data_IF_355185600041
#
_entry.id   IF_355185600041
#
_cell.length_a   1.000
_cell.length_b   1.000
_cell.length_c   1.000
_cell.angle_alpha   90.00
_cell.angle_beta   90.00
_cell.angle_gamma   90.00
#
_symmetry.space_group_name_H-M   'P 1'
#
loop_
_entity.id
_entity.type
_entity.pdbx_description
1 polymer ?
#
# COMPACT_ATOMS: atom_id res chain seq x y z
N UNK A 1 2.03 -26.47 -13.93
CA UNK A 1 0.74 -26.02 -13.34
C UNK A 1 1.04 -25.31 -12.19
N UNK A 2 -0.24 -24.08 -12.18
CA UNK A 2 -0.16 -22.94 -11.39
C UNK A 2 -1.48 -23.01 -10.87
N UNK A 3 -1.34 -22.46 -9.19
CA UNK A 3 -2.81 -22.87 -8.47
C UNK A 3 -2.97 -21.42 -8.46
N UNK A 4 -4.47 -20.92 -8.33
CA UNK A 4 -4.76 -19.56 -8.04
C UNK A 4 -4.18 -18.82 -6.20
N UNK A 5 -3.73 -18.35 -6.08
CA UNK A 5 -3.40 -18.13 -4.54
C UNK A 5 -4.59 -18.04 -3.92
N UNK A 6 -5.33 -17.36 -4.65
CA UNK A 6 -6.68 -16.90 -3.95
C UNK A 6 -7.83 -18.27 -3.32
N UNK A 7 -7.55 -18.88 -4.38
CA UNK A 7 -9.28 -20.02 -4.47
C UNK A 7 -8.60 -20.95 -4.42
N UNK A 8 -6.89 -21.16 -4.47
CA UNK A 8 -6.86 -22.81 -5.10
C UNK A 8 -6.63 -23.44 -6.03
N UNK A 9 -7.75 -23.26 -6.94
CA UNK A 9 -8.05 -23.44 -8.32
C UNK A 9 -7.27 -23.20 -8.98
N UNK A 10 -6.95 -24.33 -10.30
CA UNK A 10 -6.01 -24.56 -11.32
C UNK A 10 -6.00 -23.57 -12.83
N UNK A 11 -5.08 -22.57 -12.73
CA UNK A 11 -5.36 -21.59 -13.62
C UNK A 11 -4.88 -22.56 -15.12
N UNK A 12 -6.40 -22.80 -16.03
CA UNK A 12 -5.95 -23.21 -17.25
C UNK A 12 -4.98 -22.73 -18.17
N UNK A 13 -4.70 -23.15 -18.94
CA UNK A 13 -3.27 -22.58 -19.44
C UNK A 13 -4.01 -21.35 -20.82
N UNK A 14 -5.17 -21.51 -21.63
CA UNK A 14 -5.81 -20.56 -21.87
C UNK A 14 -6.85 -19.44 -21.10
N UNK A 15 -6.65 -19.64 -19.97
CA UNK A 15 -7.06 -18.70 -19.15
C UNK A 15 -6.79 -17.07 -19.20
N UNK A 16 -7.15 -16.23 -20.10
CA UNK A 16 -6.22 -14.96 -20.01
C UNK A 16 -6.40 -14.20 -19.11
N UNK A 17 -7.60 -14.45 -18.25
CA UNK A 17 -7.35 -13.48 -17.36
C UNK A 17 -6.95 -13.82 -15.63
N UNK A 18 -5.65 -13.72 -15.90
CA UNK A 18 -4.81 -13.82 -14.75
C UNK A 18 -3.43 -12.77 -14.56
N UNK A 19 -3.28 -12.53 -13.21
CA UNK A 19 -2.53 -11.43 -12.77
C UNK A 19 -1.26 -12.11 -12.14
N UNK A 20 -0.17 -12.01 -12.33
CA UNK A 20 1.27 -12.28 -11.53
C UNK A 20 1.45 -11.08 -10.39
N UNK A 21 1.46 -11.26 -9.44
CA UNK A 21 2.17 -10.43 -8.26
C UNK A 21 3.88 -10.12 -8.77
N UNK A 22 3.87 -9.00 -8.80
CA UNK A 22 5.38 -8.41 -8.82
C UNK A 22 6.27 -8.76 -7.60
N UNK A 23 5.67 -8.37 -6.61
CA UNK A 23 6.52 -8.70 -5.28
C UNK A 23 6.97 -10.17 -4.96
N UNK A 24 5.47 -11.27 -4.61
CA UNK A 24 5.89 -12.79 -4.72
C UNK A 24 5.87 -13.26 -5.65
N UNK A 25 5.72 -13.09 -6.80
CA UNK A 25 5.35 -14.34 -7.98
C UNK A 25 4.63 -14.80 -8.32
N UNK A 26 3.01 -14.59 -7.48
CA UNK A 26 2.18 -15.63 -6.86
C UNK A 26 1.06 -15.08 -8.16
N UNK A 27 0.32 -15.81 -8.72
CA UNK A 27 -0.80 -15.88 -9.89
C UNK A 27 -1.90 -16.40 -8.88
N UNK A 28 -2.86 -15.36 -9.56
CA UNK A 28 -4.13 -14.93 -9.10
C UNK A 28 -5.21 -15.15 -10.66
N UNK A 29 -6.38 -15.54 -10.62
CA UNK A 29 -7.52 -15.13 -11.53
C UNK A 29 -7.50 -13.85 -10.90
N UNK A 30 -8.35 -12.54 -11.72
CA UNK A 30 -8.48 -11.60 -12.26
C UNK A 30 -9.61 -11.37 -11.10
N UNK A 31 -10.93 -12.19 -11.26
CA UNK A 31 -12.10 -12.16 -10.35
C UNK A 31 -11.26 -12.30 -9.01
N UNK A 32 -10.38 -12.64 -8.72
CA UNK A 32 -9.87 -13.73 -7.54
C UNK A 32 -9.71 -12.46 -6.70
N UNK A 33 -8.66 -11.63 -7.48
CA UNK A 33 -7.82 -10.55 -7.11
C UNK A 33 -8.78 -9.44 -7.07
N UNK A 34 -9.63 -9.53 -7.78
CA UNK A 34 -10.79 -8.41 -7.50
C UNK A 34 -10.46 -7.08 -8.48
N UNK A 35 -9.48 -7.55 -9.63
CA UNK A 35 -9.32 -6.25 -10.46
C UNK A 35 -10.05 -6.46 -11.52
N UNK A 36 -10.39 -4.72 -12.03
CA UNK A 36 -11.83 -4.94 -12.89
C UNK A 36 -10.75 -5.35 -14.49
N UNK A 37 -11.27 -5.68 -15.55
CA UNK A 37 -10.79 -5.90 -16.59
C UNK A 37 -10.31 -4.53 -17.40
N UNK A 38 -10.32 -3.38 -17.15
CA UNK A 38 -9.84 -1.84 -17.60
C UNK A 38 -8.56 -1.93 -16.86
N UNK A 39 -8.48 -2.18 -15.41
CA UNK A 39 -7.10 -2.07 -14.79
C UNK A 39 -6.40 -3.18 -15.05
N UNK A 40 -7.24 -4.41 -15.44
CA UNK A 40 -5.91 -5.38 -15.89
C UNK A 40 -5.28 -5.42 -17.24
N UNK A 41 -5.80 -4.76 -18.38
CA UNK A 41 -5.35 -3.92 -19.70
C UNK A 41 -4.54 -2.82 -19.19
N UNK A 42 -4.99 -2.09 -18.40
CA UNK A 42 -3.73 -1.14 -18.11
C UNK A 42 -2.55 -1.35 -17.61
N UNK A 43 -2.62 -2.25 -16.42
CA UNK A 43 -1.47 -3.21 -16.43
C UNK A 43 -0.63 -4.29 -17.05
N UNK A 44 -1.18 -4.88 -17.74
CA UNK A 44 -0.84 -5.56 -19.00
C UNK A 44 -0.05 -4.74 -20.07
N UNK A 45 -0.42 -3.76 -20.89
CA UNK A 45 0.12 -3.02 -21.40
C UNK A 45 1.05 -1.57 -21.24
N UNK A 46 1.04 -1.07 -20.35
CA UNK A 46 1.76 -0.22 -19.67
C UNK A 46 2.67 -0.94 -18.99
N UNK A 47 4.02 -0.96 -19.46
CA UNK A 47 5.02 -1.67 -18.60
C UNK A 47 5.75 -1.26 -17.07
N UNK A 48 4.97 0.02 -17.47
CA UNK A 48 5.43 0.86 -15.70
C UNK A 48 4.67 0.54 -14.82
N UNK A 49 3.94 -0.38 -15.19
CA UNK A 49 2.80 -0.61 -14.07
C UNK A 49 2.94 -2.22 -13.28
N UNK A 50 3.01 -2.34 -12.12
CA UNK A 50 3.23 -3.59 -11.83
C UNK A 50 2.21 -3.99 -10.81
N UNK A 51 1.43 -5.12 -10.96
CA UNK A 51 0.61 -5.63 -9.76
C UNK A 51 0.95 -5.88 -8.75
N UNK A 52 0.33 -5.67 -7.50
CA UNK A 52 1.11 -6.10 -6.01
C UNK A 52 -0.06 -6.71 -5.68
N UNK A 53 -0.27 -8.20 -5.03
CA UNK A 53 -1.14 -8.34 -4.26
C UNK A 53 -1.51 -8.00 -2.59
N UNK A 54 -2.72 -7.78 -2.37
CA UNK A 54 -3.29 -7.39 -1.39
C UNK A 54 -2.52 -7.82 -0.12
N UNK A 55 -1.66 -9.53 0.01
CA UNK A 55 -0.78 -9.74 1.28
C UNK A 55 0.59 -8.96 1.28
N UNK A 56 1.42 -8.92 -0.17
CA UNK A 56 1.96 -7.81 -0.12
C UNK A 56 1.78 -6.38 0.37
N UNK A 57 1.01 -6.05 -0.28
CA UNK A 57 0.61 -4.44 -0.18
C UNK A 57 0.47 -4.60 1.16
N UNK A 58 0.27 -5.04 2.31
CA UNK A 58 -0.25 -5.41 3.71
C UNK A 58 0.93 -5.80 4.06
N UNK A 59 2.10 -6.44 3.91
CA UNK A 59 3.31 -6.82 4.69
C UNK A 59 4.02 -5.04 4.52
N UNK A 60 3.89 -4.77 3.31
CA UNK A 60 5.16 -3.36 3.55
C UNK A 60 4.70 -2.31 3.63
N UNK A 61 3.06 -1.89 4.38
CA UNK A 61 2.69 -0.84 4.91
C UNK A 61 2.91 -1.35 6.29
N UNK A 62 2.77 -2.57 6.68
CA UNK A 62 2.94 -2.90 7.99
C UNK A 62 4.65 -2.87 8.42
N UNK A 63 5.17 -3.02 7.23
CA UNK A 63 7.04 -2.55 7.44
C UNK A 63 7.29 -0.87 7.41
N UNK A 64 6.43 -0.35 6.99
CA UNK A 64 6.72 1.35 7.08
C UNK A 64 6.41 1.74 8.38
N UNK A 65 4.68 1.23 9.03
CA UNK A 65 4.46 1.27 10.27
C UNK A 65 5.49 0.78 11.27
N UNK A 66 6.36 -0.06 11.45
CA UNK A 66 7.32 -0.32 12.31
C UNK A 66 8.85 0.58 11.51
N UNK A 67 9.38 1.03 11.15
CA UNK A 67 10.03 1.50 10.97
C UNK A 67 9.62 3.28 11.22
N UNK A 68 8.12 3.17 11.53
CA UNK A 68 7.56 4.79 11.74
C UNK A 68 7.80 4.43 13.51
N UNK A 69 7.35 3.63 13.73
CA UNK A 69 6.90 2.94 15.46
C UNK A 69 8.53 3.19 16.10
N UNK A 70 9.35 2.71 15.31
CA UNK A 70 10.67 2.43 15.72
C UNK A 70 11.90 4.10 15.85
N UNK A 71 11.13 4.67 14.77
CA UNK A 71 11.77 6.59 14.64
C UNK A 71 11.28 7.14 15.71
N UNK A 72 9.54 7.03 16.09
CA UNK A 72 9.13 7.69 17.66
C UNK A 72 9.78 7.24 18.76
N UNK A 73 9.70 5.90 18.79
CA UNK A 73 10.50 5.56 19.98
C UNK A 73 11.88 5.96 20.21
N UNK A 74 12.87 6.06 19.42
CA UNK A 74 13.38 6.58 19.37
C UNK A 74 14.36 7.85 19.64
N UNK A 75 12.77 9.13 19.30
CA UNK A 75 12.08 10.21 19.42
C UNK A 75 12.63 10.31 21.17
N UNK A 76 11.47 9.47 21.50
CA UNK A 76 10.80 9.23 23.03
C UNK A 76 12.39 9.40 23.64
N UNK A 77 13.15 8.40 23.32
CA UNK A 77 14.42 7.76 24.06
C UNK A 77 15.34 9.31 24.26
N UNK A 78 15.53 9.90 23.37
CA UNK A 78 16.31 11.04 23.32
C UNK A 78 15.77 12.42 23.73
N UNK A 79 14.15 12.78 23.87
CA UNK A 79 13.59 13.60 24.74
C UNK A 79 13.38 13.21 26.26
N UNK A 80 14.04 13.80 26.87
CA UNK A 80 13.56 13.78 28.53
C UNK A 80 12.10 14.36 28.15
N UNK A 81 11.27 14.12 29.15
CA UNK A 81 9.84 14.33 29.16
C UNK A 81 9.46 15.82 29.32
N UNK A 82 10.16 16.68 29.43
CA UNK A 82 9.54 18.17 29.39
C UNK A 82 9.75 18.93 28.25
N UNK A 83 10.23 18.46 27.11
CA UNK A 83 10.38 18.79 25.71
C UNK A 83 9.21 18.20 24.75
N UNK A 84 8.32 17.08 25.39
CA UNK A 84 7.50 16.72 24.53
C UNK A 84 6.06 17.46 24.64
N UNK A 85 6.01 18.01 25.70
CA UNK A 85 4.48 18.55 25.93
C UNK A 85 4.98 19.76 24.72
N UNK A 86 5.79 20.58 24.64
CA UNK A 86 5.39 21.45 23.84
C UNK A 86 5.54 21.07 22.85
N UNK A 87 6.25 20.21 22.22
CA UNK A 87 5.67 19.56 21.03
C UNK A 87 4.09 19.01 20.68
N UNK A 88 3.87 18.60 21.37
CA UNK A 88 2.20 17.90 21.32
C UNK A 88 1.33 19.17 21.29
N UNK A 89 1.93 20.79 21.72
CA UNK A 89 1.01 21.65 21.68
C UNK A 89 0.87 22.21 20.69
N UNK A 90 2.31 21.83 19.86
CA UNK A 90 3.06 22.68 17.99
C UNK A 90 2.25 21.88 17.31
N UNK A 91 1.60 20.53 17.61
CA UNK A 91 1.07 19.47 16.41
C UNK A 91 -0.51 19.52 16.31
N UNK A 92 -0.56 19.96 17.69
CA UNK A 92 -2.07 20.42 17.94
C UNK A 92 -2.67 21.44 16.90
N UNK A 93 -1.81 22.50 16.49
CA UNK A 93 -1.95 23.73 16.22
C UNK A 93 -1.99 23.46 14.42
N UNK A 94 -0.95 22.83 14.28
CA UNK A 94 -0.98 22.19 12.66
C UNK A 94 -2.11 21.55 12.02
N UNK A 95 -2.54 20.84 13.16
CA UNK A 95 -3.77 20.09 12.88
C UNK A 95 -4.86 20.96 12.44
N UNK A 96 -5.12 21.95 13.23
CA UNK A 96 -6.30 23.03 12.76
C UNK A 96 -6.03 23.46 11.58
N UNK A 97 -4.39 24.04 11.17
CA UNK A 97 -4.27 24.58 9.92
C UNK A 97 -4.42 23.92 8.66
N UNK A 98 -3.91 22.53 8.59
CA UNK A 98 -4.13 21.21 7.59
C UNK A 98 -5.33 21.14 6.82
N UNK A 99 -7.03 21.19 7.89
CA UNK A 99 -8.12 21.26 7.26
C UNK A 99 -8.24 22.31 6.05
N UNK A 100 -7.76 23.42 6.22
CA UNK A 100 -8.15 24.44 5.19
C UNK A 100 -7.32 24.38 3.78
N UNK A 101 -6.53 23.37 3.57
CA UNK A 101 -5.53 23.27 2.41
C UNK A 101 -5.65 21.91 1.93
N UNK A 102 -6.52 21.31 2.23
CA UNK A 102 -7.06 20.06 1.12
C UNK A 102 -8.07 20.33 0.31
N UNK A 103 -8.53 21.34 -0.07
CA UNK A 103 -9.78 22.31 -0.84
C UNK A 103 -9.11 22.46 -1.92
N UNK A 104 -7.86 22.56 -2.26
CA UNK A 104 -7.10 22.87 -3.66
C UNK A 104 -6.63 21.54 -4.60
N UNK A 105 -7.16 20.73 -4.91
CA UNK A 105 -6.48 19.84 -5.55
C UNK A 105 -6.89 20.10 -7.19
N UNK A 106 -5.79 20.49 -7.92
CA UNK A 106 -6.35 20.54 -9.83
C UNK A 106 -4.79 20.50 -10.18
N UNK A 107 -4.15 19.43 -10.22
CA UNK A 107 -3.70 18.96 -11.38
C UNK A 107 -2.45 18.71 -11.77
N UNK A 108 -1.79 17.57 -12.70
CA UNK A 108 -0.45 17.54 -13.15
C UNK A 108 -0.58 18.81 -14.51
#
# INVERSE_FOLDING_TARGET
MANCFHCEIEIKRKEKWTLKCFICGLISHLKCANVSETDHNVITNMPCINYTCKTCTKAEFMLELKKVRTSLDNVKKKLNYTKLTNLENKLYYYKKVSIKAIKQMTRC
#
